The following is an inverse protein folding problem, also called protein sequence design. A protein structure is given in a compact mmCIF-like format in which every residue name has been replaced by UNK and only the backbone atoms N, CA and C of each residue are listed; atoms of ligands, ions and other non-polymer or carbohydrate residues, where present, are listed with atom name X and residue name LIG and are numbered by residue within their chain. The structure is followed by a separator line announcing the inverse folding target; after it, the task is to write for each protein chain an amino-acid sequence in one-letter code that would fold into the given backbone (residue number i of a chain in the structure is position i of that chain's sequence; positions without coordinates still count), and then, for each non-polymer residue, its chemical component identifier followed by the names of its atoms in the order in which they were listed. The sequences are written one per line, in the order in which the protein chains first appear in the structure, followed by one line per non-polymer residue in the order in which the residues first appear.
data_IF_945405559424
#
_entry.id   IF_945405559424
#
_cell.length_a   1.000
_cell.length_b   1.000
_cell.length_c   1.000
_cell.angle_alpha   90.00
_cell.angle_beta   90.00
_cell.angle_gamma   90.00
#
_symmetry.space_group_name_H-M   'P 1'
#
loop_
_entity.id
_entity.type
_entity.pdbx_description
1 polymer ?
#
# COMPACT_ATOMS: atom_id res chain seq x y z
N UNK A 1 10.56 -1.30 4.38
CA UNK A 1 9.39 -1.74 3.52
C UNK A 1 9.22 -3.24 2.73
N UNK A 2 8.05 -3.64 2.94
CA UNK A 2 7.85 -5.00 2.34
C UNK A 2 8.10 -4.69 0.52
N UNK A 3 8.86 -5.24 -0.22
CA UNK A 3 8.85 -4.96 -1.68
C UNK A 3 7.60 -5.41 -2.13
N UNK A 4 7.14 -6.25 -1.38
CA UNK A 4 5.70 -6.60 -2.45
C UNK A 4 5.03 -5.91 -2.96
N UNK A 5 4.91 -4.79 -2.26
CA UNK A 5 4.52 -3.64 -2.47
C UNK A 5 4.49 -2.96 -3.95
N UNK A 6 5.71 -3.19 -4.06
CA UNK A 6 5.78 -2.07 -5.26
C UNK A 6 5.29 -3.12 -6.67
N UNK A 7 5.62 -4.90 -6.41
CA UNK A 7 4.78 -5.43 -7.92
C UNK A 7 3.59 -5.30 -7.71
N UNK A 8 3.05 -4.91 -6.58
CA UNK A 8 1.69 -4.99 -6.48
C UNK A 8 0.77 -3.61 -7.30
N UNK A 9 1.68 -2.80 -6.56
CA UNK A 9 1.27 -1.34 -7.24
C UNK A 9 2.00 -1.28 -8.65
N UNK A 10 2.34 -2.59 -9.16
CA UNK A 10 2.84 -1.69 -11.09
C UNK A 10 2.28 -2.55 -11.51
N UNK A 11 1.43 -3.93 -11.10
CA UNK A 11 0.74 -4.82 -12.25
C UNK A 11 -0.27 -4.91 -11.75
N UNK A 12 -1.15 -4.47 -10.50
CA UNK A 12 -2.81 -5.09 -10.19
C UNK A 12 -3.37 -3.81 -10.85
N UNK A 13 -4.72 -4.10 -10.88
CA UNK A 13 -5.99 -3.43 -11.28
C UNK A 13 -6.09 -2.34 -10.81
N UNK A 14 -6.74 -1.13 -11.16
CA UNK A 14 -6.93 0.21 -10.54
C UNK A 14 -7.87 0.00 -9.37
N UNK A 15 -9.05 -0.95 -9.83
CA UNK A 15 -9.89 -1.49 -8.68
C UNK A 15 -9.71 -1.53 -7.03
N UNK A 16 -7.92 -2.95 -7.48
CA UNK A 16 -7.56 -3.37 -6.46
C UNK A 16 -7.05 -2.46 -5.58
N UNK A 17 -5.77 -1.39 -6.02
CA UNK A 17 -5.08 -0.19 -6.14
C UNK A 17 -5.97 0.75 -5.15
N UNK A 18 -6.98 0.79 -5.55
CA UNK A 18 -7.88 2.13 -5.35
C UNK A 18 -8.48 1.53 -3.92
N UNK A 19 -8.66 -0.03 -3.52
CA UNK A 19 -9.20 -0.80 -1.90
C UNK A 19 -8.05 -0.61 -1.81
N UNK A 20 -6.43 -0.85 -1.74
CA UNK A 20 -6.04 -0.84 -0.74
C UNK A 20 -5.67 0.53 -0.36
N UNK A 21 -5.70 1.73 -1.06
CA UNK A 21 -5.38 2.83 -0.94
C UNK A 21 -6.43 3.27 0.51
N UNK A 22 -7.77 2.46 -0.13
CA UNK A 22 -8.97 2.60 0.85
C UNK A 22 -8.25 2.33 2.35
N UNK A 23 -8.41 1.27 2.26
CA UNK A 23 -7.92 0.08 3.56
C UNK A 23 -6.63 0.47 4.59
N UNK A 24 -5.37 1.40 3.76
CA UNK A 24 -4.77 1.90 4.47
C UNK A 24 -4.86 3.03 4.78
N UNK A 25 -5.60 3.88 4.57
CA UNK A 25 -6.10 5.12 5.10
C UNK A 25 -7.04 4.67 6.37
N UNK A 26 -7.29 3.69 6.33
CA UNK A 26 -8.09 2.97 8.05
C UNK A 26 -7.37 2.61 8.85
N UNK A 27 -6.01 2.56 8.60
CA UNK A 27 -5.14 2.22 9.56
C UNK A 27 -4.86 3.30 10.35
N UNK A 28 -5.15 2.66 12.04
CA UNK A 28 -4.79 3.50 12.89
C UNK A 28 -3.42 2.79 13.44
N UNK A 29 -2.29 3.68 14.07
CA UNK A 29 -0.95 3.46 14.60
C UNK A 29 -0.27 4.81 14.29
N UNK A 30 1.20 4.65 15.30
CA UNK A 30 2.11 5.53 14.73
C UNK A 30 2.44 5.72 13.30
N UNK A 31 2.43 6.53 12.54
CA UNK A 31 3.26 6.48 11.50
C UNK A 31 4.46 7.05 11.28
N UNK A 32 6.13 6.19 11.18
CA UNK A 32 6.99 6.51 11.34
C UNK A 32 7.46 7.78 10.14
N UNK A 33 7.16 8.74 10.42
CA UNK A 33 7.75 9.74 9.33
C UNK A 33 8.75 9.64 8.28
N UNK A 34 8.51 8.92 7.28
CA UNK A 34 9.46 8.48 6.23
C UNK A 34 10.14 10.02 5.65
N UNK A 35 11.68 10.29 6.35
CA UNK A 35 12.13 11.81 5.56
C UNK A 35 11.37 11.84 3.97
N UNK A 36 11.56 12.70 3.29
CA UNK A 36 11.13 13.36 2.27
C UNK A 36 11.88 12.58 0.80
N UNK A 37 13.32 12.79 1.51
CA UNK A 37 14.49 11.86 0.51
C UNK A 37 14.35 10.23 0.28
N UNK A 38 13.80 9.93 1.28
CA UNK A 38 13.71 8.18 1.13
C UNK A 38 13.41 7.52 0.11
N UNK A 39 14.23 6.56 -0.14
CA UNK A 39 14.62 5.97 -1.36
C UNK A 39 12.86 4.88 -1.16
N UNK A 40 12.56 4.58 -0.26
CA UNK A 40 11.24 3.81 -0.52
C UNK A 40 10.14 4.71 -1.04
N UNK A 41 10.29 5.92 -0.50
CA UNK A 41 9.09 7.36 -1.30
C UNK A 41 9.51 6.90 -2.83
N UNK A 42 11.12 6.93 -3.23
CA UNK A 42 11.16 6.84 -4.89
C UNK A 42 10.08 5.50 -5.57
N UNK A 43 10.60 4.50 -4.71
CA UNK A 43 10.38 3.08 -4.93
C UNK A 43 9.21 3.19 -5.46
N UNK A 44 8.03 3.88 -4.15
CA UNK A 44 6.56 3.93 -4.45
C UNK A 44 6.32 4.78 -5.88
N UNK A 45 6.64 6.08 -5.66
CA UNK A 45 6.85 7.10 -6.61
C UNK A 45 6.58 6.45 -7.79
N UNK A 46 7.67 5.41 -8.31
CA UNK A 46 7.96 5.10 -9.70
C UNK A 46 7.26 3.92 -10.11
N UNK A 47 6.89 3.00 -9.00
CA UNK A 47 5.91 1.30 -8.86
C UNK A 47 4.36 2.10 -9.41
N UNK A 48 3.66 3.55 -8.77
CA UNK A 48 2.41 3.96 -9.07
C UNK A 48 2.21 4.73 -10.64
N UNK A 49 3.71 5.62 -10.63
CA UNK A 49 3.18 5.74 -12.17
C UNK A 49 3.76 5.02 -13.37
N UNK A 50 4.33 3.68 -13.28
CA UNK A 50 4.40 3.22 -14.35
C UNK A 50 3.56 2.01 -14.49
N UNK A 51 2.10 2.12 -13.40
CA UNK A 51 1.35 1.23 -13.95
C UNK A 51 -0.01 2.16 -14.52
N UNK A 52 0.36 1.52 -15.84
CA UNK A 52 -0.39 2.30 -16.81
C UNK A 52 -1.90 2.20 -17.09
N UNK A 53 -2.70 1.58 -15.79
CA UNK A 53 -4.09 0.96 -15.17
C UNK A 53 -4.65 2.62 -14.50
N UNK A 54 -3.55 3.15 -14.00
CA UNK A 54 -3.73 4.07 -12.65
C UNK A 54 -4.16 5.00 -13.33
N UNK A 55 -3.47 5.68 -14.29
CA UNK A 55 -3.33 6.71 -15.10
C UNK A 55 -3.24 8.31 -14.82
N UNK A 56 -1.88 7.95 -13.66
CA UNK A 56 -1.71 9.05 -12.41
C UNK A 56 -0.63 9.66 -13.36
N UNK A 57 -0.60 11.19 -12.77
CA UNK A 57 0.27 12.22 -12.82
C UNK A 57 1.35 12.30 -12.24
N UNK A 58 0.65 12.28 -10.84
CA UNK A 58 1.78 12.67 -9.26
C UNK A 58 1.03 11.25 -8.50
N UNK A 59 2.26 10.69 -8.00
CA UNK A 59 1.98 10.17 -6.74
C UNK A 59 1.83 11.38 -5.30
N UNK A 60 1.24 11.57 -4.80
CA UNK A 60 0.83 12.50 -3.55
C UNK A 60 1.70 11.76 -2.13
N UNK A 61 2.48 12.33 -1.64
CA UNK A 61 2.85 12.38 -0.59
C UNK A 61 2.76 11.81 0.52
N UNK A 62 2.03 11.98 0.82
CA UNK A 62 0.80 11.44 2.16
C UNK A 62 0.69 9.80 1.52
N UNK A 63 -0.18 10.18 0.33
CA UNK A 63 -0.29 8.75 -0.06
C UNK A 63 0.71 7.52 0.36
N UNK A 64 2.01 7.94 -0.44
CA UNK A 64 3.23 7.09 -0.54
C UNK A 64 3.73 6.87 0.76
N UNK A 65 3.89 7.86 1.75
CA UNK A 65 4.02 7.49 3.79
C UNK A 65 3.31 6.53 3.60
N UNK A 66 1.93 6.43 3.36
CA UNK A 66 0.80 5.47 3.91
C UNK A 66 1.11 3.92 3.62
N UNK A 67 1.38 4.46 2.36
CA UNK A 67 1.50 2.60 1.89
C UNK A 67 3.10 2.25 1.84
N UNK A 68 3.76 2.57 2.42
CA UNK A 68 5.28 2.40 2.85
C UNK A 68 4.89 1.98 4.44
N UNK A 69 4.34 2.61 5.65
CA UNK A 69 3.90 2.21 6.37
C UNK A 69 2.38 0.87 6.80
N UNK A 70 1.62 0.99 5.90
CA UNK A 70 0.72 -0.44 5.51
C UNK A 70 1.81 -1.34 5.36
N UNK A 71 2.46 -1.65 4.23
CA UNK A 71 3.35 -2.53 3.68
C UNK A 71 4.11 -3.59 4.68
N UNK A 72 4.62 -2.85 6.00
CA UNK A 72 5.29 -3.68 6.88
C UNK A 72 4.42 -4.07 8.10
N UNK A 73 2.59 -4.25 7.72
CA UNK A 73 1.90 -4.91 8.47
C UNK A 73 1.16 -6.39 8.16
N UNK A 74 0.58 -6.82 9.01
CA UNK A 74 0.52 -8.23 8.76
C UNK A 74 -0.93 -8.53 9.50
N UNK A 75 -1.50 -9.27 9.10
CA UNK A 75 -3.12 -9.41 10.02
C UNK A 75 -2.75 -10.60 11.21
N UNK A 76 -2.77 -9.84 12.37
CA UNK A 76 -2.44 -10.67 13.55
C UNK A 76 -2.98 -11.75 13.62
N UNK A 77 -3.89 -12.74 13.10
CA UNK A 77 -4.48 -13.87 12.90
C UNK A 77 -3.43 -14.66 12.09
N UNK A 78 -3.46 -14.49 11.10
CA UNK A 78 -2.54 -15.20 9.86
C UNK A 78 -1.24 -14.71 9.01
N UNK A 79 -0.89 -13.34 9.79
CA UNK A 79 0.39 -12.73 9.04
C UNK A 79 0.33 -12.33 7.85
N UNK A 80 -0.52 -12.26 6.99
CA UNK A 80 -1.16 -12.10 5.50
C UNK A 80 -1.05 -10.86 5.46
N UNK A 81 -0.26 -9.95 4.53
CA UNK A 81 -0.38 -8.67 4.45
C UNK A 81 -1.86 -8.09 3.64
N UNK A 82 -2.03 -6.95 3.47
CA UNK A 82 -3.47 -6.29 3.06
C UNK A 82 -3.17 -6.52 1.50
N UNK A 83 -2.16 -6.15 0.55
CA UNK A 83 -2.42 -6.94 -0.45
C UNK A 83 -2.61 -8.38 -0.85
N UNK A 84 -1.71 -9.30 0.43
CA UNK A 84 -2.05 -10.59 -0.05
C UNK A 84 -3.99 -10.65 -0.18
N UNK A 85 -4.30 -10.24 1.13
CA UNK A 85 -5.80 -10.50 1.26
C UNK A 85 -6.45 -9.83 0.42
N UNK A 86 -6.27 -8.71 -0.23
CA UNK A 86 -7.25 -8.37 -1.56
C UNK A 86 -6.86 -9.04 -2.83
N UNK A 87 -5.66 -9.33 -2.72
CA UNK A 87 -5.36 -10.30 -4.36
C UNK A 87 -5.92 -11.77 -4.31
N UNK A 88 -6.17 -12.19 -3.11
CA UNK A 88 -6.94 -13.46 -2.32
C UNK A 88 -8.55 -13.26 -2.46
N UNK A 89 -8.88 -11.89 -2.55
CA UNK A 89 -10.47 -11.91 -2.73
C UNK A 89 -10.72 -11.58 -1.03
N UNK A 90 -10.06 -11.81 -0.26
CA UNK A 90 -10.16 -11.30 1.39
C UNK A 90 -10.37 -9.98 1.25
N UNK A 91 -11.51 -9.31 0.99
CA UNK A 91 -11.42 -7.69 0.71
C UNK A 91 -11.92 -7.14 2.39
N UNK A 92 -13.07 -8.15 2.89
CA UNK A 92 -14.06 -7.78 4.29
C UNK A 92 -13.00 -7.82 5.23
N UNK A 93 -11.82 -8.24 5.34
CA UNK A 93 -10.98 -7.53 6.39
C UNK A 93 -11.05 -6.21 6.42
N UNK A 94 -11.22 -6.01 8.11
CA UNK A 94 -10.64 -4.49 8.96
C UNK A 94 -9.56 -3.86 8.77
N UNK A 95 -9.05 -2.70 8.54
CA UNK A 95 -8.39 -2.44 8.73
C UNK A 95 -7.31 -2.66 10.16
N UNK A 96 -8.15 -2.37 11.06
CA UNK A 96 -7.24 -2.45 12.98
C UNK A 96 -6.95 -3.65 12.89
N UNK A 97 -7.17 -4.63 11.83
CA UNK A 97 -6.09 -6.43 12.26
C UNK A 97 -5.40 -6.38 11.84
N UNK A 98 -4.42 -5.14 10.83
CA UNK A 98 -3.43 -5.38 10.44
C UNK A 98 -2.79 -4.88 11.69
N UNK A 99 -1.20 -4.96 12.33
CA UNK A 99 -0.44 -4.84 13.16
C UNK A 99 0.83 -4.62 12.60
#
# INVERSE_FOLDING_TARGET
MNRNVLEFLKTETAEKISLFIRKINGLEGNVTLLSINSQDLEDIKNAMLSNSNLGLKIARLDVMKKIAYASNRTHYKDGTTIMDDISSGKIHRRPKSYI
#
